data_IF_213305446059
#
_entry.id   IF_213305446059
#
_cell.length_a   1.000
_cell.length_b   1.000
_cell.length_c   1.000
_cell.angle_alpha   90.00
_cell.angle_beta   90.00
_cell.angle_gamma   90.00
#
_symmetry.space_group_name_H-M   'P 1'
#
loop_
_entity.id
_entity.type
_entity.pdbx_description
1 polymer ?
#
# COMPACT_ATOMS: atom_id res chain seq x y z
N UNK A 1 -40.60 13.21 -16.67
CA UNK A 1 -39.67 11.86 -17.25
C UNK A 1 -38.16 12.08 -17.42
N UNK A 2 -37.56 13.02 -16.00
CA UNK A 2 -36.08 13.19 -16.39
C UNK A 2 -35.09 13.22 -15.02
N UNK A 3 -35.96 11.75 -14.22
CA UNK A 3 -34.83 11.44 -13.45
C UNK A 3 -34.36 9.96 -13.66
N UNK A 4 -33.44 9.12 -13.90
CA UNK A 4 -32.50 7.88 -13.95
C UNK A 4 -31.72 7.83 -14.86
N UNK A 5 -30.52 9.17 -15.12
CA UNK A 5 -29.25 8.52 -15.72
C UNK A 5 -28.03 8.94 -14.84
N UNK A 6 -27.98 9.63 -13.55
CA UNK A 6 -26.90 10.31 -12.62
C UNK A 6 -27.14 8.95 -11.90
N UNK A 7 -27.49 8.03 -11.74
CA UNK A 7 -27.55 7.05 -10.47
C UNK A 7 -27.04 6.18 -10.03
N UNK A 8 -26.02 5.81 -10.36
CA UNK A 8 -24.54 4.83 -10.60
C UNK A 8 -23.64 5.00 -9.50
N UNK A 9 -23.08 5.73 -9.20
CA UNK A 9 -22.11 6.31 -8.47
C UNK A 9 -22.45 6.09 -7.01
N UNK A 10 -23.65 7.26 -7.05
CA UNK A 10 -24.18 7.76 -5.77
C UNK A 10 -24.99 6.51 -4.72
N UNK A 11 -25.43 5.25 -5.44
CA UNK A 11 -26.51 4.35 -5.04
C UNK A 11 -25.89 2.96 -4.57
N UNK A 12 -24.68 2.60 -5.62
CA UNK A 12 -24.41 1.30 -5.59
C UNK A 12 -22.93 0.98 -4.88
N UNK A 13 -22.43 2.14 -4.85
CA UNK A 13 -20.81 2.30 -4.45
C UNK A 13 -20.86 3.22 -2.91
N UNK A 14 -21.46 4.04 -3.35
CA UNK A 14 -21.50 4.55 -1.22
C UNK A 14 -22.97 3.42 -0.63
N UNK A 15 -21.15 3.24 0.82
CA UNK A 15 -22.23 2.94 2.26
C UNK A 15 -23.54 2.65 1.86
N UNK A 16 -24.08 1.42 1.66
CA UNK A 16 -25.51 0.92 1.35
C UNK A 16 -25.56 -0.27 2.73
N UNK A 17 -26.38 0.34 3.61
CA UNK A 17 -26.56 -0.46 4.93
C UNK A 17 -26.78 -1.86 4.84
N UNK A 18 -27.24 -2.79 3.42
CA UNK A 18 -27.05 -3.56 3.13
C UNK A 18 -26.15 -4.32 2.66
N UNK A 19 -25.21 -3.29 2.72
CA UNK A 19 -23.64 -4.30 2.24
C UNK A 19 -22.92 -4.92 3.21
N UNK A 20 -22.40 -6.06 3.31
CA UNK A 20 -21.17 -7.04 4.06
C UNK A 20 -19.90 -5.89 4.28
N UNK A 21 -19.58 -5.41 3.66
CA UNK A 21 -18.63 -4.17 3.62
C UNK A 21 -18.41 -3.15 3.04
N UNK A 22 -17.56 -2.43 2.27
CA UNK A 22 -17.73 -0.94 1.52
C UNK A 22 -16.50 -1.34 0.18
N UNK A 23 -15.60 -3.06 0.03
CA UNK A 23 -14.72 -3.25 -0.19
C UNK A 23 -15.54 -3.50 -2.09
N UNK A 24 -14.74 -2.92 -2.89
CA UNK A 24 -14.98 -3.04 -4.13
C UNK A 24 -13.50 -3.49 -5.37
N UNK A 25 -13.96 -4.19 -6.03
CA UNK A 25 -12.81 -4.67 -6.97
C UNK A 25 -13.90 -4.41 -8.08
N UNK A 26 -12.82 -3.49 -9.21
CA UNK A 26 -13.40 -3.20 -10.80
C UNK A 26 -12.28 -3.91 -11.26
N UNK A 27 -12.69 -4.59 -12.35
CA UNK A 27 -11.53 -5.48 -13.03
C UNK A 27 -12.07 -4.72 -14.95
N UNK A 28 -11.39 -4.68 -15.21
CA UNK A 28 -10.99 -4.60 -16.94
C UNK A 28 -9.97 -4.05 -17.26
N UNK A 29 -9.85 -4.11 -18.65
CA UNK A 29 -8.09 -3.82 -19.20
C UNK A 29 -7.94 -2.37 -19.09
N UNK A 30 -6.92 -2.55 -19.41
CA UNK A 30 -6.21 -0.93 -19.94
C UNK A 30 -7.09 -0.17 -20.81
N UNK A 31 -7.11 1.21 -20.85
CA UNK A 31 -8.64 1.55 -21.32
C UNK A 31 -9.86 1.45 -21.38
N UNK A 32 -10.15 0.69 -20.61
CA UNK A 32 -11.37 0.33 -20.55
C UNK A 32 -12.39 0.96 -19.87
N UNK A 33 -12.29 2.33 -19.49
CA UNK A 33 -12.44 3.67 -18.58
C UNK A 33 -13.18 3.15 -16.97
N UNK A 34 -11.88 2.24 -16.47
CA UNK A 34 -12.28 1.93 -15.02
C UNK A 34 -12.12 3.58 -13.75
N UNK A 35 -10.93 4.10 -13.97
CA UNK A 35 -11.14 5.13 -13.70
C UNK A 35 -11.77 6.17 -13.75
N UNK A 36 -11.90 6.70 -14.65
CA UNK A 36 -13.57 7.74 -15.27
C UNK A 36 -14.63 7.22 -14.62
N UNK A 37 -14.96 5.66 -14.94
CA UNK A 37 -16.69 5.38 -14.58
C UNK A 37 -16.94 4.97 -12.75
N UNK A 38 -15.68 4.76 -12.58
CA UNK A 38 -15.98 4.31 -10.98
C UNK A 38 -15.16 5.32 -9.96
N UNK A 39 -13.84 4.98 -10.01
CA UNK A 39 -12.51 6.08 -8.83
C UNK A 39 -12.76 7.18 -9.16
N UNK A 40 -12.80 7.70 -10.15
CA UNK A 40 -13.22 9.27 -10.37
C UNK A 40 -14.52 9.57 -9.88
N UNK A 41 -15.32 8.93 -10.13
CA UNK A 41 -17.06 9.19 -9.39
C UNK A 41 -17.18 9.44 -8.29
N UNK A 42 -16.59 8.15 -7.14
CA UNK A 42 -16.63 7.94 -6.56
C UNK A 42 -15.66 8.76 -5.33
N UNK A 43 -14.51 9.35 -5.56
CA UNK A 43 -13.44 9.94 -5.26
C UNK A 43 -14.25 11.61 -4.93
N UNK A 44 -14.75 12.35 -6.20
CA UNK A 44 -15.39 12.81 -6.42
C UNK A 44 -16.48 13.72 -5.58
N UNK A 45 -17.31 12.52 -5.21
CA UNK A 45 -18.65 12.45 -4.34
C UNK A 45 -18.29 12.21 -3.06
N UNK A 46 -17.12 12.09 -2.83
CA UNK A 46 -16.44 11.47 -1.09
C UNK A 46 -16.32 12.96 -0.21
N UNK A 47 -17.39 13.12 0.52
CA UNK A 47 -17.28 14.31 1.20
C UNK A 47 -17.47 13.83 3.02
N UNK A 48 -17.44 12.64 3.16
CA UNK A 48 -16.96 12.54 4.95
C UNK A 48 -15.74 11.44 4.81
N UNK A 49 -15.69 10.93 4.41
CA UNK A 49 -14.36 10.17 4.62
C UNK A 49 -12.80 10.41 4.10
N UNK A 50 -11.49 10.16 4.91
CA UNK A 50 -10.41 10.54 4.57
C UNK A 50 -10.11 9.54 3.50
N UNK A 51 -9.28 9.60 2.27
CA UNK A 51 -8.72 8.70 1.34
C UNK A 51 -7.09 9.11 1.86
N UNK A 52 -6.92 7.85 0.68
CA UNK A 52 -5.51 7.49 0.79
C UNK A 52 -5.91 6.75 -0.94
N UNK A 53 -4.93 7.91 -2.09
CA UNK A 53 -5.29 7.72 -3.27
C UNK A 53 -3.50 6.77 -4.03
N UNK A 54 -3.78 6.40 -4.98
CA UNK A 54 -2.54 5.55 -5.66
C UNK A 54 -2.80 6.76 -7.27
N UNK A 55 -1.81 7.15 -7.38
CA UNK A 55 -1.45 7.87 -9.11
C UNK A 55 -0.56 7.41 -9.54
N UNK A 56 -0.38 6.76 -10.85
CA UNK A 56 0.30 6.89 -11.96
C UNK A 56 1.16 7.86 -12.66
N UNK A 57 0.29 9.01 -12.65
CA UNK A 57 -0.10 10.29 -13.35
C UNK A 57 0.01 11.68 -12.43
N UNK A 58 1.33 11.89 -12.05
CA UNK A 58 1.30 13.29 -10.60
C UNK A 58 0.03 14.39 -11.30
N UNK A 59 0.59 14.52 -12.42
CA UNK A 59 -0.75 15.15 -12.84
C UNK A 59 -2.67 15.47 -12.49
N UNK A 60 -2.71 14.26 -12.37
CA UNK A 60 -3.94 13.71 -12.52
C UNK A 60 -4.28 13.47 -10.40
N UNK A 61 -3.22 13.18 -9.93
CA UNK A 61 -3.10 13.40 -8.39
C UNK A 61 -3.12 14.84 -7.91
N UNK A 62 -2.59 15.76 -8.25
CA UNK A 62 -2.37 17.02 -8.66
C UNK A 62 -3.50 17.92 -8.06
N UNK A 63 -4.56 17.37 -9.77
CA UNK A 63 -5.67 17.94 -9.61
C UNK A 63 -6.98 17.34 -8.66
N UNK A 64 -6.80 16.10 -8.44
CA UNK A 64 -7.74 15.53 -7.24
C UNK A 64 -7.19 16.34 -6.22
N UNK A 65 -5.76 16.65 -5.63
CA UNK A 65 -5.43 17.40 -4.63
C UNK A 65 -6.03 18.59 -4.44
N UNK A 66 -5.99 19.41 -5.52
CA UNK A 66 -6.46 20.49 -5.38
C UNK A 66 -7.78 20.52 -5.22
N UNK A 67 -8.85 19.78 -5.53
CA UNK A 67 -9.84 19.48 -5.00
C UNK A 67 -10.09 18.87 -4.10
N UNK A 68 -10.10 18.18 -3.66
CA UNK A 68 -10.37 17.71 -2.15
C UNK A 68 -9.95 18.87 -1.14
N UNK A 69 -9.13 20.04 -1.67
CA UNK A 69 -8.46 21.13 -0.18
C UNK A 69 -9.52 22.20 -0.72
N UNK A 70 -10.06 22.15 -2.06
CA UNK A 70 -11.63 22.84 -2.05
C UNK A 70 -12.63 22.27 -1.22
N UNK A 71 -12.39 21.10 -0.77
CA UNK A 71 -14.05 20.26 0.09
C UNK A 71 -13.24 20.96 1.83
N UNK A 72 -12.33 20.90 1.84
CA UNK A 72 -12.11 21.56 3.06
C UNK A 72 -10.92 20.04 3.92
N UNK A 73 -10.44 19.68 2.95
CA UNK A 73 -9.45 18.12 3.72
C UNK A 73 -8.52 18.85 3.96
N UNK A 74 -7.65 18.40 4.68
CA UNK A 74 -6.04 18.26 4.47
C UNK A 74 -5.79 17.16 3.65
N UNK A 75 -4.90 18.03 2.95
CA UNK A 75 -4.36 17.30 1.49
C UNK A 75 -2.56 17.15 2.06
N UNK A 76 -2.35 16.19 1.49
CA UNK A 76 -0.66 15.53 1.89
C UNK A 76 -0.08 15.35 0.31
N UNK A 77 1.24 15.38 0.05
CA UNK A 77 1.35 14.17 -1.73
C UNK A 77 2.32 13.57 -1.10
N UNK A 78 2.66 12.50 -0.95
CA UNK A 78 4.21 11.42 -1.09
C UNK A 78 4.05 11.36 -2.81
N UNK A 79 4.97 12.10 -3.26
CA UNK A 79 5.77 11.73 -4.56
C UNK A 79 6.70 11.09 -4.99
N UNK A 80 7.16 9.61 -5.38
CA UNK A 80 8.08 8.62 -4.47
C UNK A 80 8.54 9.01 -6.00
N UNK A 81 8.36 9.58 -7.47
CA UNK A 81 8.88 9.35 -8.81
C UNK A 81 9.89 10.68 -8.40
N UNK A 82 9.31 12.11 -7.86
CA UNK A 82 10.08 13.10 -7.80
C UNK A 82 9.98 13.65 -6.17
N UNK A 83 10.42 13.22 -5.33
CA UNK A 83 10.18 13.62 -3.92
C UNK A 83 10.12 15.11 -2.90
N UNK A 84 10.93 15.76 -4.23
CA UNK A 84 10.73 17.27 -3.77
C UNK A 84 9.88 18.35 -4.46
N UNK A 85 8.92 17.53 -5.12
CA UNK A 85 7.20 17.79 -5.69
C UNK A 85 6.77 17.65 -4.35
N UNK A 86 6.64 16.64 -3.35
CA UNK A 86 5.79 16.10 -2.44
C UNK A 86 5.89 17.04 -0.77
N UNK A 87 5.34 16.87 -0.54
CA UNK A 87 4.85 17.90 1.05
C UNK A 87 5.24 16.96 2.57
N UNK A 88 5.47 15.78 2.12
CA UNK A 88 5.20 15.29 3.11
C UNK A 88 5.79 13.93 2.78
N UNK A 89 7.16 12.83 3.73
CA UNK A 89 7.22 11.33 3.51
C UNK A 89 6.82 10.38 4.41
N UNK A 90 7.16 9.16 4.26
CA UNK A 90 6.96 8.13 5.17
C UNK A 90 8.53 7.44 5.63
N UNK A 91 8.37 7.53 6.94
CA UNK A 91 9.62 6.69 7.94
C UNK A 91 8.55 5.76 9.04
N UNK A 92 8.80 5.00 8.49
CA UNK A 92 8.37 3.42 9.31
C UNK A 92 8.69 3.46 10.49
N UNK A 93 9.87 3.75 11.05
CA UNK A 93 10.32 3.92 12.33
C UNK A 93 9.55 4.69 13.31
N UNK A 94 8.92 5.77 12.78
CA UNK A 94 8.22 6.84 13.71
C UNK A 94 6.90 5.98 14.24
N UNK A 95 6.59 4.60 14.21
CA UNK A 95 5.18 4.36 14.28
C UNK A 95 5.76 3.09 15.14
N UNK A 96 7.02 2.75 15.60
CA UNK A 96 7.58 1.36 16.03
C UNK A 96 7.47 1.90 17.80
N UNK A 97 6.81 1.33 18.41
CA UNK A 97 6.49 1.06 19.86
C UNK A 97 7.15 -0.22 20.78
N UNK A 98 7.24 -1.30 19.83
CA UNK A 98 7.25 -2.17 20.73
C UNK A 98 8.20 -3.13 19.83
N UNK A 99 8.62 -4.16 20.52
CA UNK A 99 9.68 -5.44 20.09
C UNK A 99 8.97 -6.42 19.19
N UNK A 100 7.54 -6.58 19.01
CA UNK A 100 6.78 -6.89 18.11
C UNK A 100 6.74 -6.04 16.83
N UNK A 101 6.37 -5.07 17.34
CA UNK A 101 6.50 -4.21 16.32
C UNK A 101 7.49 -3.91 14.93
N UNK A 102 9.09 -3.76 15.95
CA UNK A 102 10.11 -4.27 15.46
C UNK A 102 10.11 -5.29 14.26
N UNK A 103 9.74 -6.68 14.78
CA UNK A 103 10.33 -7.80 14.32
C UNK A 103 9.02 -7.94 12.88
N UNK A 104 7.62 -7.08 12.72
CA UNK A 104 6.48 -6.40 12.19
C UNK A 104 7.36 -6.25 10.99
N UNK A 105 7.60 -5.06 11.14
CA UNK A 105 8.80 -4.19 10.08
C UNK A 105 9.58 -4.69 9.40
N UNK A 106 10.58 -5.09 9.99
CA UNK A 106 11.75 -5.95 9.59
C UNK A 106 10.63 -7.29 8.75
N UNK A 107 10.27 -8.00 9.25
CA UNK A 107 9.46 -8.76 7.90
C UNK A 107 8.58 -8.22 6.78
N UNK A 108 8.41 -7.30 6.77
CA UNK A 108 7.70 -6.69 5.74
C UNK A 108 8.94 -5.95 4.98
N UNK A 109 10.32 -5.66 5.33
CA UNK A 109 11.02 -5.59 4.48
C UNK A 109 11.38 -6.57 4.05
N UNK A 110 11.95 -7.49 4.80
CA UNK A 110 12.43 -8.67 3.69
C UNK A 110 11.73 -9.28 3.50
N UNK A 111 10.13 -9.64 3.39
CA UNK A 111 9.77 -10.35 2.69
C UNK A 111 9.34 -10.07 1.66
N UNK A 112 8.95 -8.50 1.53
CA UNK A 112 9.00 -7.09 0.22
C UNK A 112 9.65 -7.88 -1.18
N UNK A 113 10.61 -8.59 -0.98
CA UNK A 113 11.57 -9.06 -2.30
C UNK A 113 11.73 -10.17 -2.91
N UNK A 114 11.01 -11.51 -1.65
CA UNK A 114 11.19 -12.37 -1.79
C UNK A 114 9.82 -12.81 -3.22
N UNK A 115 10.68 -14.04 -4.10
CA UNK A 115 9.91 -14.68 -5.27
C UNK A 115 9.74 -16.19 -5.40
N UNK A 116 11.00 -16.92 -4.32
CA UNK A 116 10.96 -18.24 -4.28
C UNK A 116 10.96 -18.56 -3.07
N UNK A 117 10.75 -20.09 -2.44
CA UNK A 117 10.89 -20.88 -1.60
C UNK A 117 12.52 -21.13 -0.81
N UNK A 118 13.27 -20.93 -1.49
CA UNK A 118 14.71 -21.06 -1.42
C UNK A 118 15.23 -19.46 -0.56
N UNK A 119 14.87 -18.47 -0.53
CA UNK A 119 15.04 -17.75 -0.33
C UNK A 119 14.63 -17.04 1.03
N UNK A 120 13.38 -17.78 1.49
CA UNK A 120 12.76 -17.79 2.37
C UNK A 120 13.73 -18.51 3.50
N UNK A 121 14.37 -19.40 3.62
CA UNK A 121 15.38 -19.95 4.37
C UNK A 121 16.26 -18.78 5.20
N UNK A 122 17.01 -18.39 4.13
CA UNK A 122 17.99 -16.71 3.80
C UNK A 122 17.18 -15.89 4.84
N UNK A 123 16.13 -15.37 4.01
CA UNK A 123 15.62 -14.33 4.93
C UNK A 123 14.70 -14.79 6.54
N UNK A 124 14.21 -15.79 7.01
CA UNK A 124 13.91 -16.04 8.17
C UNK A 124 15.51 -16.04 8.61
N UNK A 125 16.32 -15.84 8.41
CA UNK A 125 18.03 -15.84 8.80
C UNK A 125 18.63 -14.10 9.15
N UNK A 126 18.32 -13.81 8.14
CA UNK A 126 17.84 -12.06 8.25
C UNK A 126 17.31 -11.11 9.15
N UNK A 127 15.97 -11.89 9.50
CA UNK A 127 15.17 -10.73 10.55
C UNK A 127 15.51 -10.61 11.69
N UNK A 128 16.77 -11.28 12.05
CA UNK A 128 17.14 -11.27 13.84
C UNK A 128 17.95 -10.00 13.69
N UNK A 129 18.74 -9.99 12.68
CA UNK A 129 19.82 -9.21 12.57
C UNK A 129 19.07 -7.37 11.71
N UNK A 130 17.75 -7.72 11.02
CA UNK A 130 17.60 -6.82 10.98
C UNK A 130 16.69 -6.02 12.47
N UNK A 131 16.20 -6.79 13.05
CA UNK A 131 15.34 -6.38 14.20
C UNK A 131 16.39 -5.93 15.19
N UNK A 132 17.96 -6.45 15.39
CA UNK A 132 18.64 -5.67 16.07
C UNK A 132 19.72 -4.45 15.96
N UNK A 133 19.40 -4.44 14.18
CA UNK A 133 20.01 -2.80 13.87
C UNK A 133 18.29 -1.74 14.10
N UNK A 134 17.40 -2.28 13.69
CA UNK A 134 16.12 -1.44 14.14
C UNK A 134 16.08 -1.01 15.55
N UNK A 135 16.46 -2.20 16.44
CA UNK A 135 16.40 -2.02 17.94
C UNK A 135 17.47 -0.91 18.47
N UNK A 136 18.74 -1.13 17.97
CA UNK A 136 19.49 -0.32 18.37
C UNK A 136 19.21 1.06 17.60
N UNK A 137 18.72 1.40 16.92
CA UNK A 137 18.95 2.62 16.35
C UNK A 137 17.94 3.30 17.48
N UNK A 138 16.41 2.56 17.97
CA UNK A 138 15.75 3.30 18.27
C UNK A 138 16.54 3.64 20.02
N UNK A 139 17.34 2.86 20.23
CA UNK A 139 17.87 3.50 21.98
C UNK A 139 19.27 3.71 21.80
N UNK A 140 19.70 4.43 20.30
CA UNK A 140 20.70 5.15 20.36
C UNK A 140 20.56 6.67 19.93
N UNK A 141 19.54 6.84 19.10
CA UNK A 141 19.58 8.30 18.93
C UNK A 141 17.96 8.69 19.46
N UNK A 142 18.03 9.92 19.68
CA UNK A 142 17.14 10.81 20.42
C UNK A 142 15.54 10.71 19.35
N UNK A 143 16.15 11.04 18.05
CA UNK A 143 14.72 11.26 17.06
C UNK A 143 15.36 10.21 15.60
N UNK A 144 15.05 8.72 16.04
CA UNK A 144 15.71 7.46 14.86
C UNK A 144 14.42 8.09 14.08
N UNK A 145 15.63 7.36 12.97
CA UNK A 145 14.76 7.49 11.52
C UNK A 145 15.58 6.17 10.87
N UNK A 146 14.78 5.55 9.71
CA UNK A 146 14.45 4.52 9.23
C UNK A 146 16.59 4.67 8.24
N UNK A 147 16.62 5.98 8.31
CA UNK A 147 18.79 6.02 7.25
C UNK A 147 19.34 5.79 8.53
N UNK A 148 18.95 5.56 9.94
CA UNK A 148 19.94 5.52 10.89
C UNK A 148 20.49 3.94 11.07
N UNK A 149 19.23 3.25 10.76
CA UNK A 149 19.29 1.81 10.88
C UNK A 149 20.17 0.84 9.59
N UNK A 150 20.30 1.88 8.34
CA UNK A 150 20.71 1.91 7.05
C UNK A 150 22.02 2.13 7.50
N UNK A 151 22.47 3.29 8.02
CA UNK A 151 23.88 3.49 8.36
C UNK A 151 24.54 2.10 8.93
N UNK A 152 23.75 1.68 10.06
CA UNK A 152 24.09 0.70 10.73
C UNK A 152 24.41 -0.47 9.89
N UNK A 153 23.47 -0.77 9.36
CA UNK A 153 23.75 -1.86 8.17
C UNK A 153 25.25 -1.41 7.17
N UNK A 154 24.91 -0.18 6.60
CA UNK A 154 26.34 -0.26 5.89
C UNK A 154 27.74 -0.37 6.71
N UNK A 155 27.87 -0.24 8.08
CA UNK A 155 28.74 -0.62 8.70
C UNK A 155 28.69 -1.81 8.67
N UNK A 156 27.81 -3.29 8.60
CA UNK A 156 27.96 -4.30 8.31
C UNK A 156 29.15 -4.94 6.80
N UNK A 157 28.56 -3.86 5.87
CA UNK A 157 29.37 -4.38 4.46
C UNK A 157 31.34 -3.34 4.11
N UNK A 158 31.08 -2.53 5.60
CA UNK A 158 32.35 -1.92 5.00
C UNK A 158 34.31 -2.38 5.26
N UNK A 159 33.77 -3.54 5.60
CA UNK A 159 35.07 -4.50 5.45
C UNK A 159 35.83 -4.70 4.26
N UNK A 160 36.89 -4.86 4.03
CA UNK A 160 38.20 -5.11 2.61
C UNK A 160 37.99 -6.61 2.26
N UNK A 161 37.72 -7.25 3.82
CA UNK A 161 37.41 -8.77 3.51
C UNK A 161 35.84 -9.23 3.67
N UNK A 162 35.32 -8.52 3.27
CA UNK A 162 33.68 -9.01 2.55
C UNK A 162 33.03 -9.30 4.03
N UNK A 163 33.09 -9.65 5.13
CA UNK A 163 32.22 -10.10 6.30
C UNK A 163 32.27 -9.35 7.64
N UNK A 164 33.51 -8.68 7.77
CA UNK A 164 33.35 -7.28 8.76
C UNK A 164 32.30 -6.82 9.59
N UNK A 165 31.51 -7.38 10.96
CA UNK A 165 31.43 -6.03 11.62
C UNK A 165 32.27 -5.16 11.74
N UNK A 166 32.07 -3.53 11.40
CA UNK A 166 32.95 -2.75 11.94
C UNK A 166 33.00 -2.57 13.26
N UNK A 167 34.43 -1.96 13.82
CA UNK A 167 34.88 -1.95 14.71
C UNK A 167 34.14 -0.65 15.79
N UNK A 168 33.16 0.44 14.43
CA UNK A 168 32.37 1.38 15.38
C UNK A 168 30.99 0.87 15.50
N UNK A 169 30.51 0.02 14.77
CA UNK A 169 28.77 -1.09 14.83
C UNK A 169 29.07 -1.92 16.25
N UNK A 170 30.50 -2.33 16.55
CA UNK A 170 30.78 -2.94 17.71
C UNK A 170 30.71 -2.79 19.10
N UNK A 171 31.54 -1.40 18.72
CA UNK A 171 31.43 -0.54 20.33
C UNK A 171 29.82 -0.22 20.31
N UNK A 172 28.88 -0.05 19.67
CA UNK A 172 27.70 0.60 19.79
C UNK A 172 26.93 -0.65 20.30
N UNK A 173 27.07 -2.04 19.94
CA UNK A 173 26.48 -2.60 20.57
C UNK A 173 26.70 -3.02 22.06
N UNK A 174 28.50 -3.26 22.29
CA UNK A 174 28.94 -3.04 23.89
C UNK A 174 28.68 -2.25 24.53
N UNK A 175 28.04 -1.16 24.15
CA UNK A 175 27.47 -0.02 25.02
C UNK A 175 26.16 -0.25 25.20
N UNK A 176 25.25 -0.94 24.32
CA UNK A 176 24.05 -1.43 24.65
C UNK A 176 24.10 -2.34 25.28
N UNK A 177 24.89 -3.35 25.65
CA UNK A 177 25.41 -4.36 26.50
C UNK A 177 25.50 -3.90 28.00
N UNK A 178 26.42 -3.50 28.35
CA UNK A 178 26.55 -2.32 29.45
C UNK A 178 25.76 -1.92 29.90
N UNK A 179 24.52 -0.61 29.11
CA UNK A 179 23.07 -0.26 30.02
C UNK A 179 22.47 -1.69 29.96
N UNK A 180 22.14 -2.68 29.06
CA UNK A 180 21.20 -3.71 29.36
C UNK A 180 21.59 -5.23 28.42
N UNK A 181 22.19 -6.25 29.31
CA UNK A 181 22.82 -6.98 28.85
C UNK A 181 21.54 -8.32 28.13
N UNK A 182 20.43 -7.91 28.69
CA UNK A 182 19.13 -9.03 28.30
C UNK A 182 18.51 -8.41 27.30
N UNK A 183 19.11 -7.00 26.85
CA UNK A 183 18.48 -6.15 25.74
C UNK A 183 18.04 -7.19 24.41
N UNK A 184 17.51 -6.79 23.85
CA UNK A 184 16.60 -7.76 22.34
C UNK A 184 17.88 -7.50 21.52
N UNK A 185 18.51 -5.83 21.37
CA UNK A 185 19.20 -6.11 20.46
C UNK A 185 20.23 -6.76 20.77
N UNK A 186 21.45 -6.35 21.73
CA UNK A 186 22.29 -7.45 22.10
C UNK A 186 22.07 -8.59 22.03
N UNK A 187 21.16 -9.34 22.32
CA UNK A 187 21.32 -10.64 22.37
C UNK A 187 21.35 -11.23 20.81
N UNK A 188 20.34 -10.53 19.64
CA UNK A 188 19.73 -11.26 18.65
C UNK A 188 21.63 -10.38 17.74
N UNK A 189 22.26 -9.28 18.01
CA UNK A 189 23.50 -8.65 17.40
C UNK A 189 25.28 -9.68 17.63
N UNK A 190 24.67 -10.23 19.02
CA UNK A 190 25.86 -11.03 19.93
C UNK A 190 25.55 -12.28 19.24
N UNK A 191 24.01 -12.78 18.97
CA UNK A 191 23.94 -14.09 18.12
C UNK A 191 24.88 -14.30 16.91
N UNK A 192 24.51 -13.07 16.07
CA UNK A 192 25.15 -12.93 14.66
C UNK A 192 26.14 -12.96 14.59
N UNK A 193 26.93 -11.74 15.29
CA UNK A 193 28.51 -11.86 15.11
C UNK A 193 29.26 -13.19 15.85
N UNK A 194 28.46 -13.91 17.18
CA UNK A 194 28.99 -15.18 16.92
C UNK A 194 29.15 -16.14 16.22
N UNK A 195 27.96 -16.07 15.31
CA UNK A 195 27.71 -17.14 14.01
C UNK A 195 28.86 -16.73 12.59
N UNK A 196 28.51 -15.18 12.44
CA UNK A 196 29.87 -14.55 11.62
C UNK A 196 31.10 -14.97 12.03
N UNK A 197 31.28 -14.67 13.08
CA UNK A 197 33.08 -15.42 13.58
C UNK A 197 33.22 -17.15 13.50
N UNK A 198 31.93 -17.68 13.52
CA UNK A 198 31.87 -19.24 13.13
C UNK A 198 32.30 -19.92 11.97
N UNK A 199 31.20 -19.43 11.22
CA UNK A 199 31.09 -19.80 9.97
C UNK A 199 30.82 -18.26 8.18
N UNK A 200 31.89 -17.59 8.32
CA UNK A 200 32.03 -16.34 7.71
C UNK A 200 30.80 -16.22 6.35
N UNK A 201 31.25 -17.39 6.18
CA UNK A 201 30.23 -17.58 4.63
C UNK A 201 28.84 -17.32 5.02
N UNK A 202 28.18 -18.24 6.00
CA UNK A 202 26.53 -18.17 6.63
C UNK A 202 26.41 -16.51 6.78
N UNK A 203 27.37 -15.99 7.82
CA UNK A 203 27.11 -14.46 7.76
C UNK A 203 26.61 -13.64 6.53
N UNK A 204 28.26 -13.69 5.67
CA UNK A 204 27.62 -13.63 4.04
C UNK A 204 26.66 -13.23 3.64
N UNK A 205 25.91 -14.65 3.47
CA UNK A 205 24.50 -14.78 3.27
C UNK A 205 23.75 -14.23 4.02
N UNK A 206 23.52 -14.01 4.95
CA UNK A 206 22.46 -13.39 5.98
C UNK A 206 22.69 -11.50 5.14
N UNK A 207 24.05 -11.47 5.74
CA UNK A 207 23.97 -9.94 4.88
C UNK A 207 23.81 -9.34 3.40
N UNK A 208 24.09 -10.49 3.00
CA UNK A 208 23.42 -10.51 1.02
C UNK A 208 22.00 -10.61 1.48
N UNK A 209 21.44 -11.32 1.77
CA UNK A 209 19.95 -11.65 1.87
C UNK A 209 19.23 -9.90 2.20
N UNK A 210 19.58 -9.28 3.81
CA UNK A 210 19.26 -8.30 4.36
C UNK A 210 19.81 -7.00 3.15
N UNK A 211 20.98 -7.13 2.68
CA UNK A 211 21.26 -6.00 1.88
C UNK A 211 20.42 -5.62 0.36
N UNK A 212 19.75 -6.64 -0.26
CA UNK A 212 19.32 -7.30 -1.44
C UNK A 212 17.73 -6.64 -0.88
N UNK A 213 17.58 -7.00 0.29
CA UNK A 213 16.02 -6.10 0.68
C UNK A 213 16.10 -4.73 1.09
N UNK A 214 16.98 -4.46 1.81
CA UNK A 214 17.40 -2.57 2.18
C UNK A 214 17.71 -1.67 0.82
N UNK A 215 18.28 -2.29 0.13
CA UNK A 215 18.36 -1.44 -1.45
C UNK A 215 17.52 -1.66 -2.22
N UNK A 216 16.41 -2.59 -2.38
CA UNK A 216 15.70 -2.82 -2.83
C UNK A 216 14.34 -1.81 -2.26
N UNK A 217 14.19 -1.81 -1.13
CA UNK A 217 13.20 -1.09 -0.51
C UNK A 217 13.38 0.77 -0.12
N UNK A 218 14.71 0.72 -0.10
CA UNK A 218 15.56 2.02 0.22
C UNK A 218 16.32 2.05 -0.57
N UNK A 219 16.05 2.23 -1.92
CA UNK A 219 17.28 3.10 -2.96
C UNK A 219 17.18 4.25 -2.42
N UNK A 220 18.71 5.24 -2.77
CA UNK A 220 19.22 6.31 -2.45
C UNK A 220 18.45 7.49 -2.35
N UNK A 221 17.02 7.51 -3.66
CA UNK A 221 15.96 8.48 -3.60
C UNK A 221 15.23 8.76 -2.61
N UNK A 222 14.40 7.37 -1.67
CA UNK A 222 13.93 7.19 -0.59
C UNK A 222 14.72 7.93 0.70
N UNK A 223 16.03 7.12 0.97
CA UNK A 223 16.76 7.70 1.89
C UNK A 223 16.88 8.64 1.87
N UNK A 224 17.11 9.87 0.86
CA UNK A 224 17.43 11.10 1.11
C UNK A 224 15.60 11.69 1.34
N UNK A 225 14.68 11.33 0.74
CA UNK A 225 13.37 11.72 0.81
C UNK A 225 12.94 12.00 2.77
N UNK A 226 13.30 10.26 3.07
CA UNK A 226 13.19 10.33 4.38
C UNK A 226 13.89 11.02 5.48
N UNK A 227 15.07 11.58 5.06
CA UNK A 227 16.21 12.87 5.75
C UNK A 227 15.38 14.04 6.11
N UNK A 228 14.80 14.55 4.60
CA UNK A 228 14.86 15.91 4.25
C UNK A 228 13.17 15.83 4.32
N UNK A 229 12.52 15.21 4.32
CA UNK A 229 10.96 15.82 4.29
C UNK A 229 9.99 15.48 6.04
N UNK A 230 9.25 15.99 6.17
CA UNK A 230 8.79 15.52 7.14
C UNK A 230 8.19 13.96 6.88
N UNK A 231 8.11 12.91 8.02
CA UNK A 231 7.21 11.96 8.27
C UNK A 231 5.95 12.10 8.25
N UNK A 232 4.65 11.60 7.15
CA UNK A 232 3.20 11.75 7.34
C UNK A 232 2.80 10.63 8.52
N UNK A 233 2.03 11.27 9.49
CA UNK A 233 1.36 10.43 10.57
C UNK A 233 0.06 9.51 9.65
N UNK A 234 0.20 8.43 9.48
CA UNK A 234 -1.26 7.87 9.37
C UNK A 234 -2.73 8.05 10.17
N UNK A 235 -2.28 8.02 11.51
CA UNK A 235 -3.48 8.21 12.60
C UNK A 235 -4.26 9.50 11.89
N UNK A 236 -3.52 10.35 11.26
CA UNK A 236 -3.93 11.87 11.11
C UNK A 236 -5.65 11.36 9.89
N UNK A 237 -5.44 10.52 9.25
CA UNK A 237 -6.46 10.01 8.44
C UNK A 237 -7.79 9.56 9.42
N UNK A 238 -7.70 8.82 10.39
CA UNK A 238 -8.19 8.45 11.40
C UNK A 238 -8.92 9.48 11.98
N UNK A 239 -8.53 10.81 12.46
CA UNK A 239 -8.54 11.74 13.22
C UNK A 239 -9.47 12.63 12.25
N UNK A 240 -9.29 13.02 11.37
CA UNK A 240 -9.78 14.39 11.01
C UNK A 240 -9.85 14.22 9.23
N UNK A 241 -10.90 14.75 8.37
CA UNK A 241 -11.10 14.32 7.10
C UNK A 241 -9.72 15.16 6.12
N UNK A 242 -9.04 14.02 5.90
CA UNK A 242 -7.63 13.89 5.29
C UNK A 242 -7.91 13.54 4.03
N UNK A 243 -6.77 13.74 2.61
CA UNK A 243 -6.77 12.93 1.40
C UNK A 243 -4.81 12.83 1.39
N UNK A 244 -4.52 11.70 1.23
CA UNK A 244 -2.97 11.28 1.06
C UNK A 244 -2.73 10.97 -0.24
N UNK A 245 -2.33 11.26 -1.20
CA UNK A 245 -2.07 10.91 -2.40
C UNK A 245 -0.59 10.83 -2.61
N UNK A 246 -0.14 9.28 -3.07
CA UNK A 246 1.04 8.53 -3.44
C UNK A 246 1.12 8.27 -4.84
N UNK A 247 2.72 9.16 -5.44
CA UNK A 247 2.05 9.30 -6.89
C UNK A 247 3.40 8.07 -6.66
N UNK A 248 3.39 7.21 -7.61
CA UNK A 248 4.21 5.78 -7.97
C UNK A 248 3.71 5.85 -9.63
N UNK A 249 5.13 6.18 -10.49
CA UNK A 249 5.38 5.40 -12.02
C UNK A 249 4.88 4.13 -12.08
N UNK A 250 3.96 3.59 -12.96
CA UNK A 250 4.03 2.13 -13.39
C UNK A 250 5.49 2.16 -14.12
N UNK A 251 6.09 3.11 -14.51
CA UNK A 251 7.17 2.78 -15.61
C UNK A 251 8.44 2.40 -14.57
N UNK A 252 8.23 3.10 -13.16
CA UNK A 252 9.86 2.87 -12.46
C UNK A 252 9.33 1.63 -11.05
N UNK A 253 9.78 0.62 -11.60
CA UNK A 253 9.41 -0.76 -10.55
C UNK A 253 10.19 -0.34 -9.27
N UNK A 254 11.31 0.06 -9.45
CA UNK A 254 12.32 0.05 -8.22
C UNK A 254 11.36 1.13 -7.10
N UNK A 255 10.43 1.64 -7.23
CA UNK A 255 9.82 2.55 -6.43
C UNK A 255 8.57 1.27 -5.65
N UNK A 256 8.40 0.55 -6.38
CA UNK A 256 7.24 0.08 -5.88
C UNK A 256 7.08 -0.74 -5.02
N UNK A 257 8.35 -1.46 -4.34
CA UNK A 257 8.40 -2.12 -3.00
C UNK A 257 8.10 -1.32 -1.78
N UNK A 258 8.74 0.19 -2.00
CA UNK A 258 8.88 1.20 -1.02
C UNK A 258 7.43 1.71 -1.22
N UNK A 259 6.41 1.61 -2.07
CA UNK A 259 5.35 2.26 -1.87
C UNK A 259 4.00 0.93 -1.17
N UNK A 260 4.66 -0.11 -1.89
CA UNK A 260 4.11 -1.58 -1.07
C UNK A 260 3.96 -1.30 0.59
N UNK A 261 5.54 -1.10 1.23
CA UNK A 261 5.66 -1.10 2.56
C UNK A 261 5.25 0.45 3.31
N UNK A 262 4.89 1.98 2.50
CA UNK A 262 3.89 2.21 2.85
C UNK A 262 2.79 1.92 3.00
N UNK A 263 2.03 1.46 1.96
CA UNK A 263 0.47 0.62 2.14
C UNK A 263 0.36 -0.49 3.32
N UNK A 264 1.58 -1.19 3.63
CA UNK A 264 1.64 -2.33 4.50
C UNK A 264 1.22 -1.98 5.79
N UNK A 265 2.54 -0.78 6.09
CA UNK A 265 2.60 -0.45 7.60
C UNK A 265 1.63 0.56 7.72
N UNK A 266 1.48 1.22 6.79
CA UNK A 266 0.23 2.53 6.75
C UNK A 266 -1.03 1.61 7.14
N UNK A 267 -1.88 0.38 6.64
CA UNK A 267 -2.63 0.01 6.63
C UNK A 267 -2.70 -0.52 8.32
N UNK A 268 -1.97 -1.18 8.74
CA UNK A 268 -1.80 -1.62 10.11
C UNK A 268 -1.36 -0.76 11.29
N UNK A 269 -0.91 0.63 10.97
CA UNK A 269 -0.87 1.88 11.91
C UNK A 269 -2.44 2.10 11.99
N UNK A 270 -3.03 2.04 10.69
CA UNK A 270 -4.79 2.81 10.96
C UNK A 270 -5.81 2.18 11.84
N UNK A 271 -4.97 0.52 11.69
CA UNK A 271 -5.81 -0.60 12.23
C UNK A 271 -5.35 -0.79 13.90
N UNK A 272 -4.16 -0.22 13.93
CA UNK A 272 -3.99 -0.38 15.62
C UNK A 272 -4.56 0.73 16.41
N UNK A 273 -4.95 1.74 15.46
CA UNK A 273 -5.11 2.87 15.87
C UNK A 273 -6.93 3.03 16.15
N UNK A 274 -7.09 2.43 15.67
CA UNK A 274 -9.05 1.45 15.73
C UNK A 274 -8.88 0.89 16.57
N UNK A 275 -7.84 -0.04 16.69
CA UNK A 275 -8.41 -0.96 18.10
C UNK A 275 -8.20 0.12 19.56
N UNK A 276 -7.75 1.62 19.31
CA UNK A 276 -7.93 2.14 20.57
C UNK A 276 -9.06 3.01 21.05
N UNK A 277 -9.86 2.72 19.89
CA UNK A 277 -11.38 3.30 20.24
C UNK A 277 -12.23 2.16 20.71
N UNK A 278 -13.23 2.66 21.24
CA UNK A 278 -14.52 1.24 22.37
C UNK A 278 -14.90 0.69 21.56
N UNK A 279 -15.05 1.65 20.07
CA UNK A 279 -15.91 0.36 19.38
C UNK A 279 -14.88 -0.36 18.16
N UNK A 280 -13.86 -0.35 18.43
CA UNK A 280 -13.06 -0.96 17.58
C UNK A 280 -12.50 0.38 15.94
N UNK A 281 -13.64 0.98 16.01
CA UNK A 281 -13.51 1.98 14.70
C UNK A 281 -11.99 3.21 14.93
N UNK A 282 -12.17 3.89 13.92
CA UNK A 282 -11.68 5.18 13.39
C UNK A 282 -12.65 6.10 13.41
N UNK A 283 -12.84 6.89 14.13
CA UNK A 283 -13.82 8.60 14.27
C UNK A 283 -13.97 8.81 12.73
N UNK A 284 -12.86 8.80 12.03
CA UNK A 284 -13.08 9.13 10.22
C UNK A 284 -12.67 7.85 9.64
N UNK A 285 -14.03 7.46 8.62
CA UNK A 285 -13.78 6.41 7.84
C UNK A 285 -12.47 6.85 6.78
N UNK A 286 -11.60 5.74 6.70
CA UNK A 286 -10.63 5.54 5.47
C UNK A 286 -10.89 5.13 4.25
N UNK A 287 -10.56 5.43 3.28
CA UNK A 287 -11.11 4.73 1.78
C UNK A 287 -10.03 4.91 1.38
N UNK A 288 -8.62 3.46 0.54
CA UNK A 288 -8.19 3.49 -0.33
C UNK A 288 -8.79 3.56 -1.58
N UNK A 289 -7.62 3.87 -2.65
CA UNK A 289 -7.92 3.86 -3.92
C UNK A 289 -6.70 3.50 -4.63
N UNK A 290 -6.67 1.94 -5.26
CA UNK A 290 -5.93 1.63 -6.22
C UNK A 290 -6.05 1.64 -7.47
N UNK A 291 -5.82 2.50 -8.36
CA UNK A 291 -6.05 2.51 -9.75
C UNK A 291 -5.23 1.98 -10.77
N UNK A 292 -4.03 1.02 -10.28
CA UNK A 292 -3.73 -0.17 -10.76
C UNK A 292 -2.91 -1.08 -9.79
N UNK A 293 -3.87 -1.86 -8.88
CA UNK A 293 -3.84 -2.67 -7.70
C UNK A 293 -3.13 -4.04 -8.86
N UNK A 294 -2.33 -4.89 -7.87
CA UNK A 294 -1.54 -5.43 -8.61
C UNK A 294 -0.67 -5.77 -10.05
N UNK A 295 0.04 -4.61 -10.23
CA UNK A 295 0.74 -4.37 -11.13
C UNK A 295 2.44 -4.66 -11.26
N UNK A 296 2.99 -4.62 -10.11
CA UNK A 296 4.72 -4.91 -9.64
C UNK A 296 4.45 -5.74 -8.73
N UNK A 297 4.52 -5.44 -7.52
CA UNK A 297 4.77 -6.40 -6.06
C UNK A 297 3.92 -6.60 -5.33
N UNK A 298 3.11 -7.34 -4.69
CA UNK A 298 2.32 -7.68 -3.35
C UNK A 298 2.65 -6.86 -2.52
N UNK A 299 0.79 -6.40 -1.90
CA UNK A 299 1.50 -5.97 -0.52
C UNK A 299 1.20 -7.45 0.49
N UNK A 300 2.04 -7.31 1.09
CA UNK A 300 2.28 -8.74 1.68
C UNK A 300 1.44 -8.98 2.50
N UNK A 301 0.85 -8.33 3.61
CA UNK A 301 -0.11 -8.76 4.87
C UNK A 301 -1.95 -7.91 4.50
N UNK A 302 -1.73 -7.93 2.77
CA UNK A 302 -3.30 -7.10 2.50
C UNK A 302 -4.63 -7.91 2.78
N UNK A 303 -4.52 -8.97 2.23
CA UNK A 303 -5.30 -9.93 1.93
C UNK A 303 -6.32 -10.39 3.29
N UNK A 304 -5.13 -10.47 4.65
CA UNK A 304 -5.27 -10.58 5.64
C UNK A 304 -6.09 -9.53 6.25
N UNK A 305 -5.58 -8.60 6.29
CA UNK A 305 -5.95 -6.56 6.30
C UNK A 305 -7.65 -6.65 6.17
N UNK A 306 -7.71 -7.03 4.63
CA UNK A 306 -8.84 -6.65 4.18
C UNK A 306 -10.10 -7.60 4.67
N UNK A 307 -9.71 -8.58 5.36
CA UNK A 307 -10.99 -8.85 5.99
C UNK A 307 -11.62 -8.48 7.28
N UNK A 308 -10.52 -7.79 7.91
CA UNK A 308 -10.86 -6.33 8.94
C UNK A 308 -11.04 -5.07 9.24
N UNK A 309 -11.32 -4.57 7.46
CA UNK A 309 -11.31 -3.73 7.30
C UNK A 309 -12.59 -2.79 7.87
N UNK A 310 -13.70 -3.24 7.85
CA UNK A 310 -15.21 -2.85 7.96
C UNK A 310 -14.78 -2.75 9.57
N UNK A 311 -14.40 -3.38 10.47
CA UNK A 311 -14.13 -3.60 12.01
C UNK A 311 -14.11 -2.17 12.71
N UNK A 312 -12.47 -1.92 11.35
CA UNK A 312 -11.56 -0.67 11.29
C UNK A 312 -12.28 0.41 11.25
N UNK A 313 -13.42 0.58 10.28
CA UNK A 313 -13.72 1.68 9.57
C UNK A 313 -12.80 1.91 8.38
N UNK A 314 -12.31 0.97 7.72
CA UNK A 314 -11.38 1.19 6.60
C UNK A 314 -12.43 0.62 5.15
N UNK A 315 -12.13 0.83 4.39
CA UNK A 315 -12.64 -0.06 3.21
C UNK A 315 -11.80 0.40 1.85
N UNK A 316 -11.84 -0.50 0.46
CA UNK A 316 -11.05 -0.32 -0.38
C UNK A 316 -11.43 -0.15 -1.97
N UNK A 317 -11.03 0.08 -3.10
CA UNK A 317 -11.15 0.25 -4.22
C UNK A 317 -9.79 -0.41 -5.21
N UNK A 318 -10.76 -1.56 -5.43
CA UNK A 318 -9.38 -1.78 -6.12
C UNK A 318 -9.50 -2.21 -8.20
N UNK A 319 -8.70 -1.34 -8.07
CA UNK A 319 -8.61 -1.34 -10.07
C UNK A 319 -8.17 -2.45 -10.59
N UNK A 320 -8.04 -3.48 -11.23
CA UNK A 320 -7.22 -4.47 -11.64
C UNK A 320 -8.14 -4.35 -12.72
N UNK A 321 -6.68 -4.81 -13.78
CA UNK A 321 -6.62 -5.42 -15.56
C UNK A 321 -7.86 -6.48 -15.22
N UNK A 322 -7.09 -7.63 -15.00
CA UNK A 322 -7.69 -9.20 -14.89
C UNK A 322 -7.49 -10.02 -13.51
N UNK A 323 -7.94 -11.12 -13.84
CA UNK A 323 -7.90 -12.35 -12.51
C UNK A 323 -6.95 -12.73 -12.75
N UNK A 324 -6.31 -13.02 -13.78
CA UNK A 324 -5.06 -13.60 -14.20
C UNK A 324 -3.84 -12.87 -13.59
N UNK A 325 -3.82 -11.55 -13.78
CA UNK A 325 -3.04 -10.46 -13.28
C UNK A 325 -2.68 -10.44 -11.87
N UNK A 326 -3.89 -10.53 -11.34
CA UNK A 326 -4.02 -10.46 -9.48
C UNK A 326 -3.48 -11.67 -9.20
N UNK A 327 -3.44 -13.29 -9.53
CA UNK A 327 -3.19 -14.40 -9.40
C UNK A 327 -1.75 -14.68 -9.66
N UNK A 328 -1.22 -13.75 -10.71
CA UNK A 328 0.55 -13.63 -11.14
C UNK A 328 1.30 -13.18 -9.82
N UNK A 329 0.87 -12.33 -8.87
CA UNK A 329 1.61 -11.26 -8.17
C UNK A 329 1.06 -12.43 -6.72
N UNK A 330 -0.38 -12.49 -6.35
CA UNK A 330 -1.01 -12.49 -5.16
C UNK A 330 -0.97 -14.63 -4.95
N UNK A 331 -0.59 -14.90 -5.87
CA UNK A 331 -0.89 -16.58 -6.00
C UNK A 331 -2.42 -16.59 -6.39
N UNK A 332 -3.07 -18.03 -6.46
CA UNK A 332 -4.11 -18.06 -6.67
C UNK A 332 -5.43 -18.02 -5.58
N UNK A 333 -4.59 -18.59 -4.20
CA UNK A 333 -5.12 -18.68 -3.12
C UNK A 333 -5.58 -16.89 -2.65
N UNK A 334 -4.29 -16.22 -2.89
CA UNK A 334 -4.36 -15.09 -2.20
C UNK A 334 -5.60 -14.10 -2.24
N UNK A 335 -5.00 -14.36 -4.41
CA UNK A 335 -6.02 -13.52 -4.75
C UNK A 335 -7.76 -13.53 -5.16
N UNK A 336 -7.81 -15.44 -4.73
CA UNK A 336 -9.29 -15.54 -4.50
C UNK A 336 -9.47 -14.75 -2.73
N UNK A 337 -8.58 -15.00 -2.27
CA UNK A 337 -9.56 -14.46 -0.79
C UNK A 337 -9.37 -12.81 -1.05
N UNK A 338 -8.52 -11.95 -1.90
CA UNK A 338 -9.00 -10.67 -1.66
C UNK A 338 -10.46 -10.08 -3.07
N UNK A 339 -10.72 -11.03 -3.58
CA UNK A 339 -11.63 -10.87 -4.61
C UNK A 339 -12.96 -10.97 -3.67
N UNK A 340 -12.44 -12.13 -2.72
CA UNK A 340 -13.89 -12.37 -1.84
C UNK A 340 -14.05 -11.53 -0.88
N UNK A 341 -12.88 -10.94 -0.35
CA UNK A 341 -13.03 -9.71 0.73
C UNK A 341 -13.90 -8.51 -0.29
N UNK A 342 -14.37 -8.20 -1.91
CA UNK A 342 -15.07 -7.08 -1.98
C UNK A 342 -16.41 -7.41 -1.77
N UNK A 343 -17.15 -6.96 -1.40
CA UNK A 343 -18.73 -7.21 -1.48
C UNK A 343 -19.04 -6.41 -2.69
N UNK A 344 -18.79 -6.07 -3.53
CA UNK A 344 -18.72 -5.42 -5.22
C UNK A 344 -17.63 -5.93 -6.10
N UNK A 345 -17.95 -6.24 -7.18
CA UNK A 345 -17.25 -6.12 -8.19
C UNK A 345 -17.74 -6.18 -9.64
N UNK A 346 -17.11 -5.22 -9.84
CA UNK A 346 -17.79 -4.38 -11.30
C UNK A 346 -16.81 -4.96 -12.13
N UNK A 347 -17.03 -5.42 -13.36
CA UNK A 347 -16.37 -5.73 -14.26
C UNK A 347 -16.78 -5.01 -15.26
N UNK A 348 -15.84 -4.96 -16.64
CA UNK A 348 -15.55 -3.77 -17.65
C UNK A 348 -15.75 -4.52 -18.94
N UNK A 349 -16.37 -4.82 -19.53
CA UNK A 349 -16.54 -5.64 -20.99
C UNK A 349 -15.84 -5.36 -22.06
N UNK A 350 -14.67 -6.43 -22.59
CA UNK A 350 -13.74 -5.70 -23.89
C UNK A 350 -12.58 -6.71 -23.55
N UNK A 351 -12.12 -7.30 -22.39
CA UNK A 351 -11.18 -7.99 -22.36
C UNK A 351 -10.93 -9.33 -22.29
N UNK A 352 -10.17 -10.14 -22.98
CA UNK A 352 -10.28 -11.94 -23.51
C UNK A 352 -9.21 -12.52 -22.40
N UNK A 353 -9.66 -11.97 -21.30
CA UNK A 353 -8.48 -12.43 -20.07
C UNK A 353 -9.44 -14.18 -19.73
N UNK A 354 -9.27 -15.15 -19.75
CA UNK A 354 -10.32 -16.64 -20.04
C UNK A 354 -10.73 -17.01 -18.24
N UNK A 355 -9.22 -16.41 -17.62
CA UNK A 355 -9.65 -16.85 -16.01
C UNK A 355 -11.15 -16.07 -15.72
N UNK A 356 -10.95 -14.13 -16.10
CA UNK A 356 -11.82 -13.26 -15.48
C UNK A 356 -13.04 -13.87 -15.99
N UNK A 357 -13.08 -13.65 -17.59
CA UNK A 357 -14.08 -13.82 -18.46
C UNK A 357 -15.32 -15.37 -17.74
N UNK A 358 -14.42 -16.10 -17.44
CA UNK A 358 -14.75 -17.39 -16.66
C UNK A 358 -15.73 -17.37 -15.55
N UNK A 359 -14.90 -16.58 -14.52
CA UNK A 359 -15.47 -15.90 -13.44
C UNK A 359 -16.34 -14.84 -13.61
N UNK A 360 -16.60 -14.54 -14.34
CA UNK A 360 -17.60 -13.31 -14.48
C UNK A 360 -18.84 -14.12 -15.24
N UNK A 361 -18.82 -14.77 -15.94
CA UNK A 361 -19.52 -16.05 -16.34
C UNK A 361 -20.43 -16.72 -15.17
N UNK A 362 -19.94 -17.22 -14.47
CA UNK A 362 -20.29 -17.90 -13.20
C UNK A 362 -20.81 -16.75 -12.44
N UNK A 363 -20.31 -15.61 -12.17
CA UNK A 363 -21.10 -15.11 -11.21
C UNK A 363 -22.43 -14.12 -11.49
N UNK A 364 -22.42 -14.17 -13.34
CA UNK A 364 -23.18 -13.08 -13.59
C UNK A 364 -24.56 -14.05 -14.42
N UNK A 365 -24.11 -15.90 -14.19
CA UNK A 365 -25.19 -17.01 -14.47
C UNK A 365 -25.52 -16.74 -15.84
N UNK A 366 -24.17 -16.38 -16.49
CA UNK A 366 -24.13 -16.17 -18.15
C UNK A 366 -23.14 -16.92 -19.10
N UNK A 367 -23.77 -17.38 -20.40
CA UNK A 367 -22.64 -18.22 -21.35
C UNK A 367 -20.91 -17.39 -21.33
N UNK A 368 -20.55 -18.01 -21.28
CA UNK A 368 -19.03 -17.51 -21.72
C UNK A 368 -18.73 -16.60 -22.61
N UNK A 369 -19.05 -17.33 -23.67
CA UNK A 369 -19.23 -16.41 -24.89
C UNK A 369 -20.32 -15.12 -24.89
N UNK A 370 -21.14 -14.60 -24.33
CA UNK A 370 -21.49 -13.35 -24.29
C UNK A 370 -20.98 -12.46 -23.20
N UNK A 371 -20.02 -12.78 -22.06
CA UNK A 371 -19.34 -12.83 -21.55
C UNK A 371 -17.93 -11.58 -22.85
N UNK A 372 -17.41 -12.56 -22.96
CA UNK A 372 -16.25 -12.37 -23.71
C UNK A 372 -16.68 -11.35 -25.16
N UNK A 373 -17.95 -11.56 -25.54
CA UNK A 373 -18.27 -10.70 -26.97
C UNK A 373 -18.98 -9.82 -26.31
N UNK A 374 -19.29 -8.38 -24.95
CA UNK A 374 -20.28 -8.43 -24.23
C UNK A 374 -19.65 -6.74 -24.89
N UNK A 375 -20.53 -5.94 -25.50
CA UNK A 375 -20.08 -4.73 -25.98
C UNK A 375 -19.50 -3.64 -24.72
N UNK A 376 -18.44 -3.14 -25.20
CA UNK A 376 -17.70 -1.89 -24.68
C UNK A 376 -18.72 -0.84 -24.72
N UNK A 377 -18.61 -0.47 -23.39
CA UNK A 377 -19.91 0.46 -23.10
C UNK A 377 -21.02 0.52 -21.59
N UNK A 378 -20.69 -1.02 -21.64
CA UNK A 378 -21.83 -1.44 -19.95
C UNK A 378 -20.76 -1.75 -19.22
N UNK A 379 -20.83 -1.66 -17.69
CA UNK A 379 -20.69 -2.64 -17.02
C UNK A 379 -21.34 -3.35 -16.38
N UNK A 380 -20.39 -4.63 -15.66
CA UNK A 380 -21.55 -5.91 -15.01
C UNK A 380 -21.20 -5.84 -13.85
N UNK A 381 -22.07 -5.59 -12.87
CA UNK A 381 -22.42 -5.60 -11.69
C UNK A 381 -23.06 -6.07 -10.64
N UNK A 382 -21.80 -6.50 -10.02
CA UNK A 382 -22.15 -7.65 -8.79
C UNK A 382 -22.16 -7.50 -7.22
N UNK A 383 -23.09 -7.12 -6.74
CA UNK A 383 -23.18 -6.79 -5.05
C UNK A 383 -23.79 -8.22 -4.08
N UNK A 384 -22.98 -8.37 -3.62
CA UNK A 384 -23.76 -9.13 -2.26
C UNK A 384 -25.25 -8.78 -2.16
N UNK A 385 -25.45 -9.74 -1.83
CA UNK A 385 -27.11 -9.70 -1.18
C UNK A 385 -27.96 -9.29 -2.66
N UNK A 386 -27.41 -9.24 -3.72
CA UNK A 386 -28.25 -8.73 -5.08
C UNK A 386 -28.26 -9.70 -6.38
N UNK A 387 -29.26 -9.35 -7.01
CA UNK A 387 -29.03 -10.24 -8.44
C UNK A 387 -28.23 -9.24 -9.50
N UNK A 388 -27.36 -9.83 -9.91
CA UNK A 388 -26.17 -9.06 -10.79
C UNK A 388 -27.18 -8.28 -12.13
N UNK A 389 -26.45 -7.20 -12.10
CA UNK A 389 -26.73 -6.13 -13.36
C UNK A 389 -26.04 -6.01 -14.36
N UNK A 390 -26.05 -5.33 -15.29
CA UNK A 390 -25.82 -4.90 -16.83
C UNK A 390 -26.07 -3.47 -16.71
N UNK A 391 -25.42 -2.60 -16.49
CA UNK A 391 -25.80 -0.94 -16.54
C UNK A 391 -24.72 -0.34 -17.64
N UNK A 392 -24.97 0.66 -18.33
CA UNK A 392 -24.43 1.98 -19.09
C UNK A 392 -23.11 2.39 -18.06
N UNK A 393 -22.58 2.73 -18.55
CA UNK A 393 -21.10 3.40 -17.90
C UNK A 393 -21.47 4.56 -17.00
N UNK A 394 -21.01 5.11 -16.22
CA UNK A 394 -21.53 6.51 -15.37
C UNK A 394 -21.12 7.38 -16.21
N UNK A 395 -21.26 8.84 -17.03
CA UNK A 395 -21.55 9.37 -17.95
C UNK A 395 -20.58 10.72 -17.26
N UNK A 396 -19.11 10.47 -16.78
CA UNK A 396 -18.87 11.31 -15.67
C UNK A 396 -18.00 12.86 -16.13
N UNK A 397 -17.95 13.10 -18.10
CA UNK A 397 -18.31 14.10 -18.52
C UNK A 397 -19.43 14.91 -18.71
N UNK A 398 -20.76 14.82 -18.07
CA UNK A 398 -21.66 15.46 -17.54
C UNK A 398 -21.79 15.68 -16.06
N UNK A 399 -20.79 14.86 -14.88
CA UNK A 399 -20.81 15.41 -13.80
C UNK A 399 -19.95 16.89 -13.88
N UNK A 400 -20.92 17.93 -12.94
CA UNK A 400 -20.63 19.02 -12.52
C UNK A 400 -19.21 18.82 -11.61
N UNK A 401 -18.77 17.80 -10.96
CA UNK A 401 -17.82 17.83 -9.97
C UNK A 401 -16.55 17.27 -10.67
N UNK A 402 -16.79 16.88 -11.59
CA UNK A 402 -15.65 16.26 -12.92
C UNK A 402 -15.60 17.29 -13.75
N UNK A 403 -16.18 17.97 -14.01
CA UNK A 403 -16.13 19.56 -15.00
C UNK A 403 -15.03 20.47 -14.14
N UNK A 404 -15.68 20.64 -12.83
CA UNK A 404 -14.66 21.41 -11.55
C UNK A 404 -13.12 21.08 -11.62
N UNK A 405 -12.79 19.89 -11.29
CA UNK A 405 -11.67 19.09 -11.85
C UNK A 405 -11.18 19.31 -12.71
N UNK A 406 -11.44 19.19 -14.08
CA UNK A 406 -11.27 19.61 -15.78
C UNK A 406 -10.80 20.91 -15.68
N UNK A 407 -11.69 22.11 -15.05
CA UNK A 407 -11.90 23.54 -15.17
C UNK A 407 -9.87 23.76 -15.09
N UNK A 408 -9.12 24.31 -15.87
CA UNK A 408 -8.54 25.02 -16.14
C UNK A 408 -8.39 25.86 -14.81
N UNK A 409 -7.26 25.66 -13.84
CA UNK A 409 -7.11 26.84 -12.75
C UNK A 409 -6.86 28.38 -13.31
N UNK A 410 -7.60 28.88 -13.33
CA UNK A 410 -7.78 30.21 -14.10
C UNK A 410 -6.62 31.23 -12.67
N UNK A 411 -6.21 30.65 -11.65
CA UNK A 411 -5.82 31.04 -11.01
C UNK A 411 -4.23 31.03 -10.62
N UNK A 412 -3.05 31.37 -11.88
CA UNK A 412 -1.75 31.25 -10.75
C UNK A 412 -1.05 32.12 -11.74
N UNK A 413 -1.42 33.33 -11.40
CA UNK A 413 0.01 34.66 -11.62
C UNK A 413 -0.83 36.04 -11.62
N UNK A 414 -0.28 36.29 -10.54
CA UNK A 414 -0.22 37.60 -9.73
C UNK A 414 0.74 37.02 -8.72
#
# INVERSE_FOLDING_TARGET
>A
MAANQTYLAQHWISDSRDCPNDNVAVVGISGGGKSLSVEYPTMLHNTDASIIANFGKSREAYRMAAFYKRQGFQVYMINLDEPSLGDVFYDPLKDIASQDDITALSHKIVYSCLQNSRDDYWALKSLPLSDCLIDAALQVYQHPNMCDVLDFFDQLTASDYGTGVSAELREIFEILKENDPESAAWRRFNAFDKLNTRSERTGACIIDTLDAAYNTVFPETVRKAIQTLPSFDFRQLGREKTALFIICSPVKSSLNHYANLIYDHGIEVLMEYAQTFEDGKLPVKVKLFFDDFGCTAPIQSFPEYMSIFRSAGLSVMLLIQSESMLQSIYGMDKATLILNNCARYVYFPGGMDRVTCKSVSERMNMPLEEVMYAPVGHVFIMQSGHQPIISPRYEIFKDPSFRLLMAKNTERSE
#
